data_IF_831250947304
#
_entry.id   IF_831250947304
#
_cell.length_a   1.000
_cell.length_b   1.000
_cell.length_c   1.000
_cell.angle_alpha   90.00
_cell.angle_beta   90.00
_cell.angle_gamma   90.00
#
_symmetry.space_group_name_H-M   'P 1'
#
loop_
_entity.id
_entity.type
_entity.pdbx_description
1 polymer ?
#
# COMPACT_ATOMS: atom_id res chain seq x y z
N UNK A 1 43.18 35.65 33.15
CA UNK A 1 42.00 33.88 33.57
C UNK A 1 40.25 34.20 33.11
N UNK A 2 40.31 33.70 32.48
CA UNK A 2 38.70 33.94 32.01
C UNK A 2 38.58 31.68 31.53
N UNK A 3 38.31 31.81 32.27
CA UNK A 3 37.64 30.05 32.82
C UNK A 3 36.01 30.02 31.87
N UNK A 4 36.63 29.31 30.32
CA UNK A 4 35.84 29.38 29.58
C UNK A 4 35.48 27.98 30.54
N UNK A 5 34.06 27.77 30.52
CA UNK A 5 33.19 26.67 30.86
C UNK A 5 32.61 25.80 29.74
N UNK A 6 33.08 24.53 29.10
CA UNK A 6 32.69 24.17 28.08
C UNK A 6 30.48 23.56 28.03
N UNK A 7 29.98 24.35 27.18
CA UNK A 7 28.24 24.58 26.75
C UNK A 7 27.77 22.66 26.55
N UNK A 8 27.06 22.30 27.47
CA UNK A 8 25.91 20.90 27.01
C UNK A 8 25.47 21.12 25.93
N UNK A 9 26.35 19.41 25.13
CA UNK A 9 25.59 19.80 23.89
C UNK A 9 24.72 19.00 24.39
N UNK A 10 23.44 19.65 23.38
CA UNK A 10 22.02 19.39 23.36
C UNK A 10 21.70 18.07 22.92
N UNK A 11 21.03 16.91 23.82
CA UNK A 11 20.87 15.40 23.82
C UNK A 11 19.06 15.71 23.08
N UNK A 12 19.26 14.89 22.01
CA UNK A 12 17.99 14.52 21.56
C UNK A 12 17.83 14.75 20.14
N UNK A 13 18.62 14.65 19.33
CA UNK A 13 17.57 14.29 17.56
C UNK A 13 16.75 12.79 17.93
N UNK A 14 15.39 12.84 18.23
CA UNK A 14 14.70 12.05 18.38
C UNK A 14 14.84 11.03 17.31
N UNK A 15 14.90 9.78 16.61
CA UNK A 15 15.06 8.92 16.07
C UNK A 15 13.65 8.67 16.31
N UNK A 16 12.52 9.07 15.24
CA UNK A 16 11.63 8.73 15.70
C UNK A 16 11.23 7.37 14.89
N UNK A 17 11.25 5.80 15.65
CA UNK A 17 10.87 4.22 14.74
C UNK A 17 9.54 4.15 14.72
N UNK A 18 9.04 4.06 13.34
CA UNK A 18 7.56 3.90 13.64
C UNK A 18 7.07 2.46 13.64
N UNK A 19 6.47 1.74 14.38
CA UNK A 19 6.85 0.23 14.99
C UNK A 19 5.14 -0.27 14.03
N UNK A 20 5.21 -1.18 14.25
CA UNK A 20 4.01 -2.10 13.38
C UNK A 20 3.50 -3.08 14.17
N UNK A 21 3.03 -3.11 15.49
CA UNK A 21 2.68 -4.30 16.54
C UNK A 21 1.70 -5.10 16.14
N UNK A 22 0.73 -4.32 15.64
CA UNK A 22 -0.57 -5.60 14.97
C UNK A 22 -0.12 -6.22 13.93
N UNK A 23 0.74 -6.32 13.55
CA UNK A 23 1.02 -7.07 11.87
C UNK A 23 -0.07 -6.43 10.51
N UNK A 24 -0.12 -5.37 10.50
CA UNK A 24 -1.26 -5.51 9.27
C UNK A 24 -0.70 -5.38 7.99
N UNK A 25 0.55 -5.41 8.04
CA UNK A 25 1.41 -6.10 6.46
C UNK A 25 1.15 -7.28 6.17
N UNK A 26 0.48 -8.19 7.04
CA UNK A 26 0.33 -9.60 6.99
C UNK A 26 -0.85 -9.69 5.56
N UNK A 27 -1.57 -8.85 5.08
CA UNK A 27 -2.71 -8.79 4.95
C UNK A 27 -2.44 -8.77 2.92
N UNK A 28 -0.93 -8.09 2.94
CA UNK A 28 -0.51 -8.15 1.55
C UNK A 28 0.48 -8.78 0.50
N UNK A 29 -0.37 -9.90 1.78
CA UNK A 29 0.29 -11.41 1.06
C UNK A 29 -0.84 -12.50 1.05
N UNK A 30 -2.40 -12.35 1.39
CA UNK A 30 -3.47 -13.29 1.95
C UNK A 30 -4.21 -13.37 0.15
N UNK A 31 -4.46 -13.92 -0.30
CA UNK A 31 -5.06 -14.72 -1.12
C UNK A 31 -6.51 -13.56 -1.19
N UNK A 32 -6.76 -13.42 -2.69
CA UNK A 32 -7.80 -12.44 -2.54
C UNK A 32 -8.81 -13.13 -3.96
N UNK A 33 -10.05 -12.92 -4.00
CA UNK A 33 -10.68 -13.25 -4.98
C UNK A 33 -11.07 -12.49 -6.31
N UNK A 34 -11.21 -12.48 -7.59
CA UNK A 34 -11.54 -11.66 -8.73
C UNK A 34 -12.91 -11.05 -8.37
N UNK A 35 -12.53 -9.75 -8.63
CA UNK A 35 -14.01 -8.82 -9.03
C UNK A 35 -15.20 -9.65 -10.15
N UNK A 36 -16.10 -9.72 -9.99
CA UNK A 36 -16.53 -10.15 -11.21
C UNK A 36 -17.16 -9.00 -11.85
N UNK A 37 -17.27 -7.65 -11.34
CA UNK A 37 -17.94 -6.63 -11.95
C UNK A 37 -17.03 -5.64 -11.94
N UNK A 38 -16.58 -3.97 -12.03
CA UNK A 38 -15.73 -2.87 -11.14
C UNK A 38 -16.84 -2.34 -9.76
N UNK A 39 -16.19 -1.90 -8.89
CA UNK A 39 -16.99 -1.69 -7.76
C UNK A 39 -16.55 0.01 -7.73
N UNK A 40 -17.49 0.42 -7.21
CA UNK A 40 -17.32 2.14 -6.68
C UNK A 40 -16.66 2.17 -5.90
N UNK A 41 -15.69 2.94 -5.94
CA UNK A 41 -14.58 3.76 -4.38
C UNK A 41 -15.36 4.76 -3.83
N UNK A 42 -15.53 4.67 -2.76
CA UNK A 42 -15.68 6.34 -1.26
C UNK A 42 -14.56 6.98 -1.87
N UNK A 43 -14.78 8.05 -2.06
CA UNK A 43 -13.55 9.07 -1.79
C UNK A 43 -13.41 10.26 -0.85
N UNK A 44 -12.07 9.97 -0.35
CA UNK A 44 -12.13 11.07 0.63
C UNK A 44 -10.80 12.20 -0.22
N UNK A 45 -11.23 14.07 0.56
CA UNK A 45 -10.89 14.85 -0.19
C UNK A 45 -11.47 14.98 -1.57
N UNK A 46 -10.63 15.25 -2.74
CA UNK A 46 -10.78 15.90 -4.21
C UNK A 46 -9.88 15.78 -5.17
N UNK A 47 -10.54 14.80 -6.20
CA UNK A 47 -9.69 14.76 -7.56
C UNK A 47 -9.09 15.94 -8.35
N UNK A 48 -8.17 15.58 -8.88
CA UNK A 48 -8.14 16.77 -9.87
C UNK A 48 -8.85 16.65 -10.98
N UNK A 49 -9.57 17.81 -11.67
CA UNK A 49 -10.58 17.50 -12.74
C UNK A 49 -9.90 16.78 -14.11
N UNK A 50 -8.45 16.91 -13.88
CA UNK A 50 -7.66 16.96 -15.31
C UNK A 50 -7.49 15.08 -15.15
N UNK A 51 -7.13 14.67 -14.25
CA UNK A 51 -7.19 13.13 -13.31
C UNK A 51 -8.27 12.29 -14.51
N UNK A 52 -8.39 11.99 -15.45
CA UNK A 52 -8.95 11.13 -16.38
C UNK A 52 -8.64 9.63 -16.95
N UNK A 53 -8.59 8.50 -17.13
CA UNK A 53 -7.87 7.40 -17.07
C UNK A 53 -8.33 5.83 -16.23
N UNK A 54 -6.71 5.21 -16.55
CA UNK A 54 -6.68 4.48 -16.00
C UNK A 54 -5.38 4.00 -15.29
N UNK A 55 -5.27 3.77 -13.96
CA UNK A 55 -4.26 3.17 -13.46
C UNK A 55 -4.12 1.43 -13.10
N UNK A 56 -3.24 0.58 -14.10
CA UNK A 56 -3.08 -0.63 -13.85
C UNK A 56 -1.48 -1.13 -13.13
N UNK A 57 -1.75 -1.70 -12.49
CA UNK A 57 -0.82 -2.38 -11.46
C UNK A 57 -1.09 -3.83 -11.40
N UNK A 58 0.46 -5.03 -11.67
CA UNK A 58 -0.01 -6.12 -11.35
C UNK A 58 1.06 -6.69 -9.99
N UNK A 59 0.32 -7.56 -9.40
CA UNK A 59 0.99 -8.49 -8.01
C UNK A 59 0.34 -10.12 -7.95
N UNK A 60 1.32 -10.05 -6.72
CA UNK A 60 0.27 -11.74 -6.82
C UNK A 60 -1.16 -11.43 -5.84
N UNK A 61 -1.83 -11.99 -6.23
CA UNK A 61 -3.42 -12.40 -6.09
C UNK A 61 -3.69 -13.35 -5.14
N UNK A 62 -3.37 -14.57 -5.27
CA UNK A 62 -3.25 -15.84 -5.63
C UNK A 62 -1.79 -16.79 -5.10
N UNK A 63 -1.92 -16.93 -3.59
CA UNK A 63 -0.80 -17.53 -2.51
C UNK A 63 -0.94 -18.54 -2.30
N UNK A 64 -1.77 -19.70 -2.95
CA UNK A 64 -1.75 -21.23 -2.62
C UNK A 64 -2.80 -21.61 -4.01
N UNK A 65 -2.59 -23.03 -4.13
CA UNK A 65 -3.21 -24.18 -5.04
C UNK A 65 -3.71 -24.98 -3.68
N UNK A 66 -5.10 -25.03 -3.75
CA UNK A 66 -5.37 -26.17 -2.73
C UNK A 66 -4.51 -26.25 -1.22
N UNK A 67 -4.26 -27.34 -1.19
CA UNK A 67 -3.11 -27.90 -0.25
C UNK A 67 -1.96 -27.42 -0.43
N UNK A 68 -1.71 -26.46 -1.86
CA UNK A 68 0.48 -26.60 -1.85
C UNK A 68 -0.26 -24.72 -1.52
N UNK A 69 1.03 -24.55 -1.04
CA UNK A 69 1.30 -22.78 -0.92
C UNK A 69 2.88 -22.45 -1.41
N UNK A 70 2.64 -20.93 -2.19
CA UNK A 70 3.79 -20.80 -2.96
C UNK A 70 4.78 -19.78 -1.37
N UNK A 71 6.25 -19.77 -1.69
CA UNK A 71 7.10 -19.01 -0.60
C UNK A 71 7.22 -18.09 -0.56
N UNK A 72 7.93 -18.03 -2.04
CA UNK A 72 8.43 -16.83 -2.25
C UNK A 72 7.36 -15.64 -2.84
N UNK A 73 7.63 -14.52 -2.34
CA UNK A 73 6.94 -13.26 -2.79
C UNK A 73 6.34 -13.18 -4.46
N UNK A 74 7.75 -13.79 -5.28
CA UNK A 74 6.91 -13.69 -6.44
C UNK A 74 6.83 -15.05 -7.35
N UNK A 75 6.04 -15.99 -6.56
CA UNK A 75 5.56 -17.34 -6.92
C UNK A 75 4.10 -17.41 -6.79
N UNK A 76 3.34 -16.28 -6.19
CA UNK A 76 2.05 -16.21 -6.20
C UNK A 76 1.71 -15.85 -7.68
N UNK A 77 0.20 -16.19 -8.53
CA UNK A 77 -0.67 -16.26 -9.33
C UNK A 77 -0.43 -14.51 -9.48
N UNK A 78 -0.41 -13.92 -10.51
CA UNK A 78 -0.36 -12.64 -11.31
C UNK A 78 -1.99 -12.19 -11.37
N UNK A 79 -2.36 -11.15 -10.26
CA UNK A 79 -3.59 -10.38 -10.09
C UNK A 79 -2.98 -8.57 -11.02
N UNK A 80 -4.35 -8.70 -12.16
CA UNK A 80 -4.27 -7.49 -12.22
C UNK A 80 -5.20 -6.86 -11.83
N UNK A 81 -4.87 -5.29 -11.52
CA UNK A 81 -5.62 -4.20 -10.67
C UNK A 81 -6.30 -3.24 -11.53
N UNK A 82 -7.41 -2.59 -11.65
CA UNK A 82 -7.37 -1.26 -12.33
C UNK A 82 -7.97 -0.32 -11.34
N UNK A 83 -8.15 0.54 -11.08
CA UNK A 83 -8.47 2.13 -10.39
C UNK A 83 -9.07 2.79 -12.21
N UNK A 84 -9.75 3.14 -12.51
CA UNK A 84 -10.77 4.03 -13.63
C UNK A 84 -11.11 5.55 -13.27
N UNK A 85 -10.78 6.27 -13.33
CA UNK A 85 -10.68 7.89 -13.22
C UNK A 85 -11.67 8.21 -14.57
N UNK A 86 -13.03 8.62 -14.04
CA UNK A 86 -13.73 9.17 -14.71
C UNK A 86 -15.35 10.30 -14.23
N UNK A 87 -14.85 11.58 -14.68
CA UNK A 87 -15.59 12.52 -14.45
C UNK A 87 -15.88 13.08 -12.81
N UNK A 88 -14.85 12.73 -11.83
CA UNK A 88 -14.55 12.64 -10.60
C UNK A 88 -15.13 11.40 -9.99
N UNK A 89 -15.37 10.98 -10.45
CA UNK A 89 -15.86 9.08 -10.22
C UNK A 89 -14.53 7.78 -10.35
N UNK A 90 -14.52 7.22 -8.99
CA UNK A 90 -13.40 6.26 -9.57
C UNK A 90 -14.21 4.74 -9.20
N UNK A 91 -14.03 3.75 -9.97
CA UNK A 91 -13.67 2.32 -9.65
C UNK A 91 -12.38 1.59 -9.52
N UNK A 92 -12.85 0.73 -8.93
CA UNK A 92 -11.93 -0.32 -9.05
C UNK A 92 -12.31 -1.37 -9.69
N UNK A 93 -11.21 -2.20 -9.60
CA UNK A 93 -11.56 -3.76 -10.69
C UNK A 93 -10.46 -5.07 -10.62
N UNK A 94 -10.46 -5.92 -10.31
CA UNK A 94 -9.18 -6.74 -10.39
C UNK A 94 -9.77 -8.12 -11.27
N UNK A 95 -8.73 -8.82 -11.45
CA UNK A 95 -8.78 -10.07 -12.69
C UNK A 95 -7.82 -10.63 -12.74
#
# INVERSE_FOLDING_TARGET
SVSGQPRPLSPVVLLCSVEHPAGGYKKLFETVEELATPMSVHITGRLPPWLSGSLLRCGPGLFEVGAEQFYHLFDGQALLHKFEFKEGQVTYHRR
#
